data_IF_154650180204
#
_entry.id   IF_154650180204
#
_cell.length_a   1.000
_cell.length_b   1.000
_cell.length_c   1.000
_cell.angle_alpha   90.00
_cell.angle_beta   90.00
_cell.angle_gamma   90.00
#
_symmetry.space_group_name_H-M   'P 1'
#
loop_
_entity.id
_entity.type
_entity.pdbx_description
1 polymer ?
#
# COMPACT_ATOMS: atom_id res chain seq x y z
N UNK A 1 30.13 -38.77 18.34
CA UNK A 1 29.96 -38.11 19.08
C UNK A 1 29.49 -36.50 18.36
N UNK A 2 27.74 -36.65 18.38
CA UNK A 2 27.28 -35.89 16.97
C UNK A 2 27.54 -34.03 17.55
N UNK A 3 27.94 -33.73 16.68
CA UNK A 3 27.61 -31.57 16.60
C UNK A 3 26.11 -32.02 16.29
N UNK A 4 25.75 -31.49 17.40
CA UNK A 4 24.08 -30.88 17.52
C UNK A 4 24.18 -29.39 17.02
N UNK A 5 24.11 -29.02 15.39
CA UNK A 5 23.48 -28.26 15.32
C UNK A 5 22.67 -27.50 15.75
N UNK A 6 23.22 -26.01 16.72
CA UNK A 6 22.97 -25.08 17.67
C UNK A 6 21.47 -24.61 16.57
N UNK A 7 20.69 -25.56 16.17
CA UNK A 7 19.32 -24.42 15.04
C UNK A 7 18.73 -23.59 15.87
N UNK A 8 19.35 -22.22 16.22
CA UNK A 8 18.91 -20.84 17.14
C UNK A 8 17.53 -20.81 15.56
N UNK A 9 16.53 -20.94 15.55
CA UNK A 9 15.73 -19.80 15.20
C UNK A 9 15.86 -18.58 14.78
N UNK A 10 16.19 -18.17 14.19
CA UNK A 10 16.30 -16.55 13.65
C UNK A 10 14.75 -16.38 13.62
N UNK A 11 14.46 -14.96 14.09
CA UNK A 11 12.90 -14.23 13.81
C UNK A 11 12.92 -14.03 12.71
N UNK A 12 11.62 -14.08 12.11
CA UNK A 12 11.51 -13.82 10.68
C UNK A 12 11.96 -12.06 9.91
N UNK A 13 12.67 -11.58 9.36
CA UNK A 13 12.61 -10.49 8.66
C UNK A 13 11.34 -9.46 8.44
N UNK A 14 11.09 -8.95 9.19
CA UNK A 14 9.57 -8.62 8.93
C UNK A 14 9.22 -7.03 8.64
N UNK A 15 8.42 -6.89 7.47
CA UNK A 15 8.57 -5.54 6.95
C UNK A 15 7.14 -4.33 7.24
N UNK A 16 7.15 -3.00 7.99
CA UNK A 16 5.54 -2.71 8.07
C UNK A 16 5.72 -1.46 7.56
N UNK A 17 4.69 -1.11 7.35
CA UNK A 17 4.84 0.52 6.46
C UNK A 17 4.34 1.64 7.42
N UNK A 18 5.24 2.15 7.38
CA UNK A 18 5.31 3.47 8.66
C UNK A 18 4.24 4.60 8.40
N UNK A 19 3.57 4.45 7.55
CA UNK A 19 2.61 5.46 7.34
C UNK A 19 0.81 5.28 8.14
N UNK A 20 0.20 6.19 8.63
CA UNK A 20 -1.16 5.84 9.42
C UNK A 20 -1.98 4.89 8.98
N UNK A 21 -1.75 4.30 7.47
CA UNK A 21 -2.69 3.52 6.88
C UNK A 21 -2.31 2.04 7.56
N UNK A 22 -0.82 2.08 7.94
CA UNK A 22 -0.43 0.63 8.69
C UNK A 22 -0.95 0.60 10.44
N UNK A 23 -0.79 1.51 10.78
CA UNK A 23 -1.27 2.05 12.19
C UNK A 23 -1.86 0.91 12.64
N UNK A 24 -3.39 1.01 12.63
CA UNK A 24 -4.10 0.05 12.90
C UNK A 24 -3.50 -1.66 13.53
N UNK A 25 -2.98 -1.89 12.03
CA UNK A 25 -2.36 -3.28 12.41
C UNK A 25 -1.05 -3.43 12.90
N UNK A 26 -0.33 -2.10 13.18
CA UNK A 26 0.61 -2.19 14.01
C UNK A 26 0.38 -2.50 15.55
N UNK A 27 -0.81 -1.75 15.57
CA UNK A 27 -1.50 -1.91 17.01
C UNK A 27 -1.70 -3.18 17.50
N UNK A 28 -2.44 -3.60 16.34
CA UNK A 28 -2.98 -5.27 16.40
C UNK A 28 -1.70 -6.17 16.60
N UNK A 29 -0.28 -5.99 15.98
CA UNK A 29 0.53 -6.95 15.96
C UNK A 29 0.89 -6.53 17.45
N UNK A 30 1.24 -5.32 18.08
CA UNK A 30 1.78 -4.78 19.54
C UNK A 30 0.61 -6.08 20.78
N UNK A 31 -0.69 -5.72 20.23
CA UNK A 31 -1.57 -6.22 21.34
C UNK A 31 -1.51 -7.92 21.35
N UNK A 32 -1.47 -8.41 20.08
CA UNK A 32 -1.17 -10.19 20.32
C UNK A 32 -0.18 -10.66 20.95
N UNK A 33 1.07 -9.75 21.17
CA UNK A 33 2.28 -10.56 21.39
C UNK A 33 3.20 -10.71 20.37
N UNK A 34 2.39 -10.56 19.15
CA UNK A 34 3.24 -10.94 18.23
C UNK A 34 4.52 -10.22 17.34
N UNK A 35 4.68 -8.99 17.81
CA UNK A 35 6.20 -8.23 17.94
C UNK A 35 7.60 -9.31 18.43
N UNK A 36 7.17 -9.89 19.81
CA UNK A 36 8.05 -10.61 20.45
C UNK A 36 8.70 -11.93 19.49
N UNK A 37 7.95 -12.02 18.33
CA UNK A 37 8.48 -13.13 17.31
C UNK A 37 9.11 -12.49 15.89
N UNK A 38 8.98 -11.25 15.84
CA UNK A 38 9.49 -10.91 14.60
C UNK A 38 10.70 -9.97 14.81
N UNK A 39 11.32 -9.62 13.63
CA UNK A 39 12.30 -8.28 13.97
C UNK A 39 12.04 -7.67 12.82
N UNK A 40 10.82 -6.82 13.26
CA UNK A 40 10.05 -6.27 12.51
C UNK A 40 11.34 -4.32 11.88
N UNK A 41 10.84 -3.72 10.89
CA UNK A 41 11.70 -2.87 10.17
C UNK A 41 10.57 -2.34 9.88
N UNK A 42 10.42 -1.07 10.13
CA UNK A 42 9.81 0.08 9.77
C UNK A 42 10.18 0.96 8.41
N UNK A 43 9.42 1.12 7.54
CA UNK A 43 10.41 2.22 6.38
C UNK A 43 9.05 2.68 5.28
N UNK A 44 8.81 2.93 4.50
CA UNK A 44 8.07 3.77 3.07
C UNK A 44 8.16 1.81 2.26
N UNK A 45 6.65 2.49 1.93
CA UNK A 45 6.57 1.26 1.00
C UNK A 45 7.16 1.31 -0.41
N UNK A 46 7.99 2.18 -0.59
CA UNK A 46 9.16 1.56 -1.27
C UNK A 46 10.06 1.24 -1.53
N UNK A 47 10.50 1.14 0.21
CA UNK A 47 12.34 0.78 0.45
C UNK A 47 11.62 -0.36 0.58
N UNK A 48 10.30 -0.71 1.72
CA UNK A 48 10.54 -1.96 1.88
C UNK A 48 10.04 -3.00 0.64
N UNK A 49 9.63 -2.27 -0.21
CA UNK A 49 9.18 -3.74 -1.66
C UNK A 49 10.93 -3.71 -2.19
N UNK A 50 11.71 -2.85 -2.15
CA UNK A 50 12.66 -2.84 -2.65
C UNK A 50 14.23 -3.99 -1.88
N UNK A 51 13.80 -3.84 -0.44
CA UNK A 51 14.27 -4.44 0.68
C UNK A 51 14.02 -6.19 0.49
N UNK A 52 12.58 -6.28 0.72
CA UNK A 52 11.70 -7.80 0.22
C UNK A 52 12.55 -7.91 -1.10
N UNK A 53 12.02 -7.33 -2.04
CA UNK A 53 13.11 -8.24 -3.27
C UNK A 53 14.51 -8.64 -3.26
N UNK A 54 15.51 -7.56 -2.74
CA UNK A 54 16.80 -7.59 -2.63
C UNK A 54 17.51 -8.71 -1.77
N UNK A 55 16.27 -9.35 -0.81
CA UNK A 55 16.54 -9.91 0.18
C UNK A 55 16.95 -9.85 1.64
N UNK A 56 17.00 -8.34 1.96
CA UNK A 56 16.75 -8.05 3.29
C UNK A 56 16.02 -8.11 4.44
N UNK A 57 14.60 -8.77 3.48
CA UNK A 57 13.58 -9.13 4.54
C UNK A 57 12.83 -10.12 4.14
N UNK A 58 11.83 -11.21 4.99
CA UNK A 58 12.02 -12.34 4.61
C UNK A 58 10.43 -12.26 4.26
N UNK A 59 9.17 -11.56 4.65
CA UNK A 59 8.19 -11.18 4.42
C UNK A 59 7.60 -9.71 4.75
N UNK A 60 6.77 -8.92 3.87
CA UNK A 60 6.65 -7.51 4.11
C UNK A 60 5.69 -7.57 3.45
N UNK A 61 4.89 -6.21 3.28
CA UNK A 61 4.52 -5.14 1.88
C UNK A 61 4.75 -4.83 1.28
N UNK A 62 4.33 -5.09 0.13
CA UNK A 62 5.26 -4.95 -1.46
C UNK A 62 4.17 -4.38 -2.27
N UNK A 63 4.32 -3.25 -2.84
CA UNK A 63 3.25 -2.20 -3.48
C UNK A 63 2.57 -3.45 -4.59
N UNK A 64 1.55 -2.62 -4.88
CA UNK A 64 1.19 -3.53 -6.05
C UNK A 64 1.98 -4.05 -6.96
N UNK A 65 2.74 -2.56 -7.88
CA UNK A 65 3.03 -2.85 -9.52
C UNK A 65 4.45 -3.14 -8.85
N UNK A 66 4.87 -3.31 -7.62
CA UNK A 66 6.72 -4.41 -7.53
C UNK A 66 5.94 -5.62 -7.31
N UNK A 67 4.61 -6.18 -6.50
CA UNK A 67 4.73 -7.18 -6.80
C UNK A 67 4.58 -7.85 -7.87
N UNK A 68 3.71 -7.77 -9.10
CA UNK A 68 3.61 -7.38 -10.04
C UNK A 68 5.02 -7.73 -10.81
N UNK A 69 5.93 -6.91 -10.90
CA UNK A 69 7.06 -7.74 -11.75
C UNK A 69 8.10 -8.38 -11.04
N UNK A 70 7.53 -8.50 -9.93
CA UNK A 70 8.58 -10.05 -8.95
C UNK A 70 7.48 -11.09 -8.90
N UNK A 71 6.55 -11.24 -9.64
CA UNK A 71 5.38 -12.45 -9.09
C UNK A 71 6.09 -14.16 -9.44
N UNK A 72 7.31 -13.96 -10.10
CA UNK A 72 7.86 -15.16 -10.54
C UNK A 72 8.97 -15.57 -8.77
N UNK A 73 9.32 -14.59 -8.16
CA UNK A 73 9.75 -14.41 -6.85
C UNK A 73 8.91 -14.23 -5.50
N UNK A 74 8.21 -13.91 -5.69
CA UNK A 74 6.91 -13.39 -4.35
C UNK A 74 5.50 -14.15 -4.54
N UNK A 75 5.54 -14.93 -3.09
CA UNK A 75 3.73 -15.30 -3.14
C UNK A 75 2.98 -14.57 -2.24
N UNK A 76 1.80 -14.08 -2.67
CA UNK A 76 1.02 -13.22 -1.66
C UNK A 76 0.30 -13.61 -0.42
N UNK A 77 0.41 -12.85 0.34
CA UNK A 77 -0.50 -13.81 1.87
C UNK A 77 -1.87 -13.35 1.17
N UNK A 78 -2.58 -14.50 0.96
CA UNK A 78 -4.20 -14.24 0.98
C UNK A 78 -4.69 -13.74 2.07
N UNK A 79 -6.41 -13.01 1.57
CA UNK A 79 -7.07 -12.05 3.02
C UNK A 79 -6.65 -10.59 3.68
N UNK A 80 -5.38 -10.88 3.46
CA UNK A 80 -4.80 -8.84 3.58
C UNK A 80 -3.84 -8.52 2.80
N UNK A 81 -4.42 -7.25 2.30
CA UNK A 81 -3.84 -6.07 1.16
C UNK A 81 -4.40 -4.98 2.23
N UNK A 82 -3.79 -3.84 1.33
CA UNK A 82 -3.97 -2.19 1.68
C UNK A 82 -4.65 -1.32 0.48
N UNK A 83 -5.99 -2.01 0.45
CA UNK A 83 -6.64 -1.27 -0.60
C UNK A 83 -7.76 -0.44 -0.62
N UNK A 84 -9.01 -0.25 -0.51
CA UNK A 84 -9.85 0.28 -0.78
C UNK A 84 -11.25 -0.34 -1.39
N UNK A 85 -12.67 0.09 -1.23
CA UNK A 85 -13.54 -0.42 -2.10
C UNK A 85 -14.29 1.17 -2.01
N UNK A 86 -14.13 2.20 -3.17
CA UNK A 86 -14.69 3.59 -3.43
C UNK A 86 -13.56 4.38 -2.59
N UNK A 87 -13.81 5.58 -2.19
CA UNK A 87 -12.40 6.19 -1.32
C UNK A 87 -11.35 5.60 -0.66
N UNK A 88 -9.85 6.27 -1.26
CA UNK A 88 -9.14 5.66 0.05
C UNK A 88 -8.35 7.07 0.96
N UNK A 89 -8.58 7.93 0.88
CA UNK A 89 -8.35 9.41 1.74
C UNK A 89 -6.90 9.74 1.15
N UNK A 90 -5.74 8.94 0.82
CA UNK A 90 -5.21 8.68 1.01
C UNK A 90 -3.34 8.71 0.41
N UNK A 91 -4.33 8.46 -1.54
CA UNK A 91 -3.71 8.15 -1.97
C UNK A 91 -4.58 9.59 -3.18
N UNK A 92 -4.12 10.48 -3.81
CA UNK A 92 -4.92 11.60 -4.15
C UNK A 92 -3.49 12.26 -5.63
N UNK A 93 -4.66 12.70 -6.09
CA UNK A 93 -4.20 13.97 -7.24
C UNK A 93 -4.73 15.37 -6.51
N UNK A 94 -3.65 16.24 -6.52
CA UNK A 94 -3.89 17.61 -5.99
C UNK A 94 -3.64 18.27 -7.20
N UNK A 95 -4.68 19.45 -7.11
CA UNK A 95 -4.86 19.79 -8.67
C UNK A 95 -4.77 21.32 -8.78
N UNK A 96 -4.87 22.17 -9.25
CA UNK A 96 -4.64 23.73 -9.30
C UNK A 96 -5.95 24.06 -10.47
N UNK A 97 -6.02 22.61 -11.41
CA UNK A 97 -7.10 23.33 -12.27
C UNK A 97 -7.89 22.08 -12.56
N UNK A 98 -8.93 21.69 -13.33
CA UNK A 98 -9.74 20.28 -13.82
C UNK A 98 -8.54 19.31 -14.32
N UNK A 99 -9.31 18.28 -14.28
CA UNK A 99 -8.06 17.01 -14.55
C UNK A 99 -7.64 17.01 -16.05
N UNK A 100 -9.03 17.56 -16.70
CA UNK A 100 -8.79 17.48 -18.36
C UNK A 100 -8.10 18.67 -19.05
N UNK A 101 -7.99 19.33 -18.31
CA UNK A 101 -6.86 20.86 -18.44
C UNK A 101 -5.35 20.47 -18.31
N UNK A 102 -5.05 18.74 -17.82
CA UNK A 102 -3.92 19.05 -17.22
C UNK A 102 -2.76 18.20 -18.45
N UNK A 103 -3.25 18.49 -20.19
CA UNK A 103 -2.76 17.78 -21.11
C UNK A 103 -1.27 18.69 -21.65
N UNK A 104 -0.52 18.13 -21.50
CA UNK A 104 0.90 19.27 -21.59
C UNK A 104 1.22 19.65 -20.27
N UNK A 105 0.38 19.56 -19.16
CA UNK A 105 0.74 20.48 -18.06
C UNK A 105 1.98 19.58 -17.28
N UNK A 106 3.00 20.41 -16.01
CA UNK A 106 3.55 19.66 -15.63
C UNK A 106 2.69 18.70 -14.14
N UNK A 107 3.07 17.64 -14.17
CA UNK A 107 2.44 17.19 -13.08
C UNK A 107 3.63 16.37 -11.89
N UNK A 108 3.56 16.72 -10.41
CA UNK A 108 4.40 15.90 -9.56
C UNK A 108 4.05 14.66 -9.46
N UNK A 109 5.69 13.87 -9.38
CA UNK A 109 4.81 12.47 -8.69
C UNK A 109 5.46 12.49 -7.32
N UNK A 110 5.24 11.76 -5.72
CA UNK A 110 5.68 11.85 -4.91
C UNK A 110 6.69 10.56 -5.43
N UNK A 111 7.87 10.52 -4.96
CA UNK A 111 8.43 9.78 -4.88
C UNK A 111 8.40 8.11 -3.94
N UNK A 112 7.18 8.34 -3.05
CA UNK A 112 7.04 7.18 -1.85
C UNK A 112 6.13 6.15 -2.62
N UNK A 113 5.52 6.32 -3.77
CA UNK A 113 4.82 5.49 -4.15
C UNK A 113 4.84 5.06 -5.39
N UNK A 114 4.81 3.60 -5.79
CA UNK A 114 4.75 2.98 -7.13
C UNK A 114 3.49 3.05 -7.93
N UNK A 115 2.83 2.11 -7.21
CA UNK A 115 1.70 1.98 -7.49
C UNK A 115 0.28 2.67 -7.52
N UNK A 116 0.43 4.23 -7.18
CA UNK A 116 -0.37 5.25 -6.56
C UNK A 116 -0.37 6.02 -7.75
N UNK A 117 1.20 6.57 -8.18
CA UNK A 117 1.58 6.84 -9.21
C UNK A 117 1.25 6.64 -10.64
N UNK A 118 1.39 5.20 -11.07
CA UNK A 118 0.76 4.58 -11.96
C UNK A 118 -0.43 4.53 -12.15
N UNK A 119 -1.42 3.85 -11.14
CA UNK A 119 -2.89 4.60 -10.89
C UNK A 119 -3.01 5.83 -11.69
N UNK A 120 -2.61 6.63 -10.87
CA UNK A 120 -2.80 8.30 -11.31
C UNK A 120 -2.92 8.47 -13.04
N UNK A 121 -1.51 8.03 -13.64
CA UNK A 121 -0.98 8.31 -14.85
C UNK A 121 -2.28 7.59 -15.39
N UNK A 122 -2.55 6.29 -15.37
CA UNK A 122 -3.66 5.48 -15.52
C UNK A 122 -4.98 6.17 -16.12
N UNK A 123 -5.26 6.82 -15.36
CA UNK A 123 -7.02 7.25 -14.84
C UNK A 123 -6.44 8.62 -16.02
N UNK A 124 -5.62 9.71 -15.71
CA UNK A 124 -5.06 10.79 -16.59
C UNK A 124 -5.44 10.23 -18.31
N UNK A 125 -4.19 9.20 -18.47
CA UNK A 125 -4.94 9.06 -19.81
C UNK A 125 -5.63 8.57 -20.19
N UNK A 126 -6.04 7.18 -19.79
CA UNK A 126 -7.59 6.83 -20.48
C UNK A 126 -9.08 7.47 -20.19
N UNK A 127 -9.21 7.29 -19.02
CA UNK A 127 -10.16 8.37 -18.89
C UNK A 127 -10.27 9.58 -18.92
N UNK A 128 -9.42 10.63 -18.48
CA UNK A 128 -9.34 11.94 -18.80
C UNK A 128 -8.72 12.70 -20.52
N UNK A 129 -8.10 11.26 -21.02
CA UNK A 129 -7.33 11.50 -22.30
C UNK A 129 -6.31 12.57 -22.49
N UNK A 130 -5.79 12.79 -20.65
CA UNK A 130 -4.69 13.71 -20.96
C UNK A 130 -3.02 12.85 -20.90
N UNK A 131 -2.23 13.84 -21.23
CA UNK A 131 -1.02 13.31 -21.31
C UNK A 131 -0.07 14.37 -20.71
N UNK A 132 -0.01 14.86 -19.57
CA UNK A 132 0.79 15.90 -19.03
C UNK A 132 2.26 14.80 -18.69
N UNK A 133 3.58 15.96 -18.63
CA UNK A 133 4.60 16.04 -18.56
C UNK A 133 5.09 15.54 -16.86
N UNK A 134 5.25 14.27 -16.52
CA UNK A 134 5.40 13.83 -15.23
C UNK A 134 7.41 14.18 -14.79
N UNK A 135 7.33 14.48 -13.53
CA UNK A 135 8.40 14.34 -12.82
C UNK A 135 7.97 14.07 -11.36
N UNK A 136 9.32 13.38 -11.08
CA UNK A 136 9.68 12.57 -9.78
C UNK A 136 10.29 13.59 -9.07
N UNK A 137 9.07 13.62 -7.18
CA UNK A 137 9.84 14.29 -6.23
C UNK A 137 9.60 14.46 -4.80
N UNK A 138 10.35 14.64 -3.86
CA UNK A 138 9.74 14.38 -2.94
C UNK A 138 8.16 14.65 -2.03
N UNK A 139 7.39 14.25 -1.87
CA UNK A 139 5.82 14.38 -1.26
C UNK A 139 5.84 15.51 -0.58
N UNK A 140 6.51 16.60 -0.68
CA UNK A 140 6.05 18.16 -0.19
C UNK A 140 5.09 18.80 -1.73
N UNK A 141 3.76 19.10 -0.96
CA UNK A 141 2.10 19.47 -1.59
C UNK A 141 2.95 21.25 -1.78
N UNK A 142 3.22 21.55 -0.93
CA UNK A 142 4.24 23.38 -1.33
C UNK A 142 5.02 23.29 -2.06
N UNK A 143 6.15 22.42 -2.36
CA UNK A 143 7.02 22.88 -3.54
C UNK A 143 6.56 22.46 -4.73
N UNK A 144 5.87 20.77 -4.39
CA UNK A 144 5.43 20.42 -5.74
C UNK A 144 4.29 21.41 -6.43
N UNK A 145 3.49 22.16 -5.85
CA UNK A 145 2.92 23.44 -6.32
C UNK A 145 3.18 24.30 -6.78
N UNK A 146 4.61 24.76 -6.71
CA UNK A 146 5.61 25.70 -7.57
C UNK A 146 6.01 25.85 -8.61
N UNK A 147 5.95 24.10 -8.45
CA UNK A 147 6.95 23.64 -10.17
C UNK A 147 5.63 22.97 -10.95
N UNK A 148 4.71 22.84 -10.48
CA UNK A 148 3.31 21.80 -11.23
C UNK A 148 2.34 22.14 -10.93
N UNK A 149 1.35 21.75 -11.78
CA UNK A 149 0.00 22.49 -11.65
C UNK A 149 -1.05 21.34 -11.13
N UNK A 150 -0.61 19.71 -10.88
CA UNK A 150 -1.31 18.93 -10.20
C UNK A 150 -0.28 18.10 -9.66
N UNK A 151 -0.32 17.30 -8.06
CA UNK A 151 0.77 16.81 -8.02
C UNK A 151 -0.16 15.11 -7.31
N UNK A 152 0.17 14.08 -7.32
CA UNK A 152 0.41 12.93 -6.58
C UNK A 152 1.07 12.23 -5.53
N UNK A 153 0.11 12.35 -4.76
CA UNK A 153 0.33 12.23 -3.16
C UNK A 153 0.21 10.94 -2.45
N UNK A 154 0.56 10.21 -1.46
CA UNK A 154 0.15 9.07 -0.75
C UNK A 154 0.78 9.14 0.45
N UNK A 155 -0.68 8.17 1.56
CA UNK A 155 -0.08 8.26 3.11
C UNK A 155 -0.30 9.56 3.66
N UNK A 156 0.98 10.24 4.70
CA UNK A 156 0.07 10.96 5.67
C UNK A 156 0.47 12.10 4.93
N UNK A 157 1.05 12.57 3.77
CA UNK A 157 1.07 13.69 3.31
C UNK A 157 -0.09 13.62 2.04
N UNK A 158 -0.81 12.88 1.86
CA UNK A 158 -1.98 12.39 1.35
C UNK A 158 -2.92 13.60 1.61
N UNK A 159 -3.33 12.81 3.13
CA UNK A 159 -4.24 13.20 3.64
C UNK A 159 -3.84 14.44 4.40
N UNK A 160 -2.76 15.34 5.11
CA UNK A 160 -2.58 16.48 5.11
C UNK A 160 -3.03 17.53 4.12
N UNK A 161 -2.72 16.43 3.14
CA UNK A 161 -2.39 17.45 1.63
C UNK A 161 -4.34 17.72 1.20
N UNK A 162 -4.93 16.71 1.47
CA UNK A 162 -6.67 16.78 1.41
C UNK A 162 -7.56 17.34 2.45
N UNK A 163 -7.18 17.71 3.50
CA UNK A 163 -7.86 18.19 4.60
C UNK A 163 -7.32 19.47 5.05
N UNK A 164 -6.40 20.10 4.80
CA UNK A 164 -5.48 21.16 5.28
C UNK A 164 -5.11 22.11 4.43
N UNK A 165 -4.18 21.52 3.71
CA UNK A 165 -3.64 22.56 2.69
C UNK A 165 -4.50 22.63 1.03
N UNK A 166 -5.31 21.89 0.73
CA UNK A 166 -5.68 22.07 -0.48
C UNK A 166 -6.83 22.67 -0.33
N UNK A 167 -7.64 22.52 1.29
CA UNK A 167 -8.79 24.10 1.23
C UNK A 167 -8.37 25.09 1.48
N UNK A 168 -7.13 25.09 2.47
CA UNK A 168 -6.54 26.31 2.34
C UNK A 168 -5.91 26.98 1.42
N UNK A 169 -5.31 26.79 0.17
CA UNK A 169 -5.42 27.16 -0.98
C UNK A 169 -6.08 26.98 -2.32
N UNK A 170 -7.05 26.53 -1.93
CA UNK A 170 -8.37 26.36 -2.82
C UNK A 170 -8.40 25.57 -3.94
N UNK A 171 -7.49 24.19 -3.71
CA UNK A 171 -6.75 23.29 -4.52
C UNK A 171 -8.26 22.12 -4.86
N UNK A 172 -8.12 21.78 -5.86
CA UNK A 172 -8.91 20.39 -6.13
C UNK A 172 -8.42 19.40 -5.71
N UNK A 173 -8.93 18.39 -4.76
CA UNK A 173 -8.67 17.62 -4.19
C UNK A 173 -9.04 15.81 -5.00
N UNK A 174 -8.87 15.17 -5.60
CA UNK A 174 -9.41 13.75 -6.35
C UNK A 174 -8.90 12.10 -5.43
N UNK A 175 -9.51 12.01 -4.75
CA UNK A 175 -9.07 10.71 -4.81
C UNK A 175 -9.05 9.08 -5.53
N UNK A 176 -8.26 8.66 -5.52
CA UNK A 176 -7.53 7.80 -6.72
C UNK A 176 -8.31 6.32 -6.87
N UNK A 177 -8.76 6.22 -5.48
CA UNK A 177 -9.40 5.03 -4.98
C UNK A 177 -11.30 5.14 -5.71
N UNK A 178 -11.60 6.23 -5.35
CA UNK A 178 -13.05 6.30 -6.12
C UNK A 178 -12.75 6.72 -7.31
N UNK A 179 -12.18 7.38 -8.09
CA UNK A 179 -11.55 7.72 -9.24
C UNK A 179 -11.51 6.50 -9.68
N UNK A 180 -10.84 5.14 -9.50
CA UNK A 180 -11.11 3.73 -10.07
C UNK A 180 -11.88 2.87 -9.95
N UNK A 181 -12.80 3.39 -8.67
CA UNK A 181 -14.61 2.71 -8.12
C UNK A 181 -15.28 3.09 -8.93
N UNK A 182 -15.34 4.20 -9.26
CA UNK A 182 -15.99 4.75 -10.60
C UNK A 182 -15.95 4.74 -11.91
N UNK A 183 -14.90 4.45 -12.05
CA UNK A 183 -14.75 4.05 -13.71
C UNK A 183 -14.69 2.45 -14.09
N UNK A 184 -14.53 1.69 -13.19
CA UNK A 184 -14.27 0.04 -13.85
C UNK A 184 -15.33 -0.54 -12.66
N UNK A 185 -16.18 -0.26 -11.49
CA UNK A 185 -17.26 -0.89 -10.28
C UNK A 185 -15.96 -1.40 -9.87
N UNK A 186 -14.50 -1.57 -9.71
CA UNK A 186 -14.00 -2.77 -8.47
C UNK A 186 -13.55 -1.84 -7.74
N UNK A 187 -13.08 -2.80 -6.56
CA UNK A 187 -11.97 -2.22 -5.54
C UNK A 187 -10.66 -2.69 -6.07
N UNK A 188 -9.89 -1.74 -5.41
CA UNK A 188 -8.46 -1.41 -5.95
C UNK A 188 -7.62 -1.57 -4.08
N UNK A 189 -6.35 -2.31 -4.96
CA UNK A 189 -5.32 -2.72 -3.63
C UNK A 189 -3.72 -2.37 -4.09
N UNK A 190 -3.51 -1.33 -3.16
CA UNK A 190 -2.07 -0.40 -3.18
C UNK A 190 -1.37 -1.23 -3.51
N UNK A 191 -1.32 -2.09 -1.76
CA UNK A 191 -0.36 -2.92 -1.78
C UNK A 191 -0.24 -4.58 -1.18
N UNK A 192 0.10 -5.85 -1.19
CA UNK A 192 -0.11 -6.90 -0.54
C UNK A 192 0.82 -6.88 0.39
N UNK A 193 0.57 -8.10 1.73
CA UNK A 193 1.55 -8.59 2.15
C UNK A 193 2.50 -9.71 1.26
N UNK A 194 3.83 -10.06 1.32
CA UNK A 194 3.79 -11.14 0.49
C UNK A 194 5.43 -11.61 1.04
N UNK A 195 5.66 -12.91 0.80
CA UNK A 195 6.88 -13.79 0.91
C UNK A 195 7.64 -14.16 0.08
N UNK A 196 9.50 -14.00 0.29
CA UNK A 196 10.16 -14.86 -0.83
C UNK A 196 10.06 -15.79 -1.29
N UNK A 197 9.70 -16.43 -2.40
CA UNK A 197 9.77 -18.05 -2.39
C UNK A 197 10.45 -18.62 -1.78
N UNK A 198 11.75 -18.51 -1.76
CA UNK A 198 12.88 -19.26 -1.39
C UNK A 198 12.94 -19.02 -0.05
N UNK A 199 12.06 -17.94 0.42
CA UNK A 199 11.54 -18.53 2.24
C UNK A 199 11.01 -19.07 2.69
N UNK A 200 9.76 -19.17 1.89
CA UNK A 200 8.63 -19.69 1.67
C UNK A 200 9.00 -21.67 2.00
N UNK A 201 9.80 -21.70 0.82
CA UNK A 201 10.49 -22.84 0.37
C UNK A 201 11.39 -23.66 1.75
N UNK A 202 11.65 -22.55 2.72
CA UNK A 202 12.97 -22.98 3.91
C UNK A 202 12.33 -23.02 5.30
N UNK A 203 11.02 -22.25 5.14
CA UNK A 203 10.50 -21.99 6.58
C UNK A 203 9.01 -21.60 6.28
N UNK A 204 8.35 -22.56 5.53
CA UNK A 204 6.77 -23.00 5.14
C UNK A 204 6.42 -22.61 6.74
N UNK A 205 6.22 -23.13 7.92
CA UNK A 205 5.61 -23.02 8.87
C UNK A 205 5.59 -22.07 9.46
N UNK A 206 6.90 -21.05 9.47
CA UNK A 206 6.86 -20.04 10.12
C UNK A 206 5.89 -19.16 9.51
N UNK A 207 6.07 -19.26 7.72
CA UNK A 207 5.61 -18.21 6.78
C UNK A 207 4.10 -18.34 7.75
N UNK A 208 3.72 -19.65 7.78
CA UNK A 208 2.23 -19.91 7.90
C UNK A 208 1.66 -19.27 9.16
N UNK A 209 2.43 -18.97 10.49
CA UNK A 209 2.46 -18.66 11.98
C UNK A 209 2.65 -16.80 11.70
N UNK A 210 3.28 -16.52 10.51
CA UNK A 210 3.37 -15.06 10.74
C UNK A 210 2.11 -14.56 9.81
N UNK A 211 1.30 -15.43 8.92
CA UNK A 211 0.14 -14.78 8.18
C UNK A 211 -1.05 -15.23 9.15
N UNK A 212 -0.95 -15.97 9.81
CA UNK A 212 -1.98 -16.21 10.70
C UNK A 212 -2.25 -14.72 11.98
N UNK A 213 -0.61 -14.67 12.42
CA UNK A 213 -0.56 -13.67 13.07
C UNK A 213 -1.21 -12.43 12.48
N UNK A 214 -0.74 -11.93 11.42
CA UNK A 214 -1.22 -11.03 10.46
C UNK A 214 -2.64 -11.16 10.37
N UNK A 215 -3.49 -12.09 10.52
CA UNK A 215 -4.92 -11.69 10.35
C UNK A 215 -5.22 -11.56 11.59
N UNK A 216 -5.06 -12.18 12.53
CA UNK A 216 -5.61 -11.94 14.32
C UNK A 216 -5.23 -10.57 14.29
N UNK A 217 -4.01 -10.10 14.40
CA UNK A 217 -3.83 -8.43 14.30
C UNK A 217 -4.24 -7.65 13.42
N UNK A 218 -5.06 -7.54 12.54
CA UNK A 218 -5.57 -6.79 11.70
C UNK A 218 -7.17 -6.91 12.33
N UNK A 219 -7.18 -8.35 12.20
CA UNK A 219 -9.23 -8.51 13.06
C UNK A 219 -9.30 -7.60 13.97
N UNK A 220 -8.01 -7.79 15.10
CA UNK A 220 -8.54 -7.02 16.39
C UNK A 220 -8.02 -5.74 15.98
N UNK A 221 -7.41 -4.93 14.82
CA UNK A 221 -7.06 -3.81 15.02
C UNK A 221 -8.92 -3.02 14.61
N UNK A 222 -9.41 -3.81 13.96
CA UNK A 222 -10.48 -3.70 13.08
C UNK A 222 -11.34 -3.60 14.36
N UNK A 223 -11.67 -4.30 15.25
CA UNK A 223 -12.60 -4.07 16.61
C UNK A 223 -11.86 -2.96 17.56
N UNK A 224 -10.97 -2.74 17.59
CA UNK A 224 -10.18 -1.51 18.09
C UNK A 224 -10.02 -0.53 17.81
N UNK A 225 -10.70 -0.27 16.52
CA UNK A 225 -10.18 0.95 15.93
C UNK A 225 -10.66 2.69 16.23
N UNK A 226 -11.25 2.23 17.19
CA UNK A 226 -11.72 3.44 17.97
C UNK A 226 -10.18 3.92 19.18
N UNK A 227 -10.14 2.82 19.38
CA UNK A 227 -8.08 3.15 20.45
C UNK A 227 -7.51 3.50 19.84
N UNK A 228 -7.40 2.86 18.57
CA UNK A 228 -6.06 3.05 17.63
C UNK A 228 -6.31 4.75 17.42
N UNK A 229 -7.58 5.50 16.66
CA UNK A 229 -7.56 6.47 16.39
C UNK A 229 -7.50 7.40 18.19
N UNK A 230 -8.15 7.55 18.83
CA UNK A 230 -7.87 7.86 20.44
C UNK A 230 -5.97 7.76 20.73
N UNK A 231 -5.93 6.68 20.90
CA UNK A 231 -4.22 7.08 21.06
C UNK A 231 -3.48 7.62 19.72
N UNK A 232 -3.68 7.67 18.68
CA UNK A 232 -2.98 8.09 17.62
C UNK A 232 -2.87 9.90 17.51
N UNK A 233 -4.32 10.15 17.74
CA UNK A 233 -4.82 11.80 17.73
C UNK A 233 -4.31 12.47 18.91
N UNK A 234 -3.27 11.54 19.72
CA UNK A 234 -2.47 12.32 21.03
C UNK A 234 -1.08 12.91 20.26
N UNK A 235 -0.48 12.38 19.21
CA UNK A 235 0.63 12.35 18.33
C UNK A 235 0.52 12.95 17.28
N UNK A 236 -0.68 13.02 16.23
CA UNK A 236 -0.66 12.97 15.34
C UNK A 236 -1.56 14.42 15.03
N UNK A 237 -1.43 15.02 14.14
CA UNK A 237 -1.82 16.58 13.46
C UNK A 237 -3.56 16.15 13.06
N UNK A 238 -4.28 15.17 12.95
CA UNK A 238 -5.37 14.92 13.28
C UNK A 238 -6.33 14.60 14.36
N UNK A 239 -7.46 14.55 14.60
CA UNK A 239 -8.46 14.24 15.38
C UNK A 239 -8.85 13.14 15.30
N UNK A 240 -9.56 12.49 16.43
CA UNK A 240 -9.84 10.92 16.91
C UNK A 240 -10.29 10.48 15.48
N UNK A 241 -11.95 11.35 16.05
CA UNK A 241 -13.15 11.10 14.83
C UNK A 241 -12.67 11.03 13.37
N UNK A 242 -11.26 11.66 12.60
CA UNK A 242 -10.87 11.98 10.95
C UNK A 242 -10.31 10.50 11.15
N UNK A 243 -9.44 10.29 12.33
CA UNK A 243 -8.52 8.99 11.90
C UNK A 243 -9.39 7.92 12.50
N UNK A 244 -10.43 7.80 13.23
CA UNK A 244 -11.17 6.72 12.86
C UNK A 244 -12.00 6.27 11.74
N UNK A 245 -12.25 7.72 11.19
CA UNK A 245 -13.06 6.94 10.01
C UNK A 245 -12.15 6.81 8.61
N UNK A 246 -10.94 7.43 8.49
CA UNK A 246 -10.15 6.96 7.80
C UNK A 246 -9.50 5.86 7.96
N UNK A 247 -9.48 5.40 9.32
CA UNK A 247 -8.94 3.88 9.42
C UNK A 247 -9.97 2.88 8.81
N UNK A 248 -11.02 3.70 9.52
CA UNK A 248 -12.48 2.36 8.99
C UNK A 248 -12.47 2.51 7.12
N UNK A 249 -12.20 3.39 6.53
CA UNK A 249 -12.13 3.92 4.92
C UNK A 249 -11.41 2.81 4.08
N UNK A 250 -10.06 2.78 5.12
CA UNK A 250 -9.33 1.46 4.15
C UNK A 250 -10.20 0.04 4.39
N UNK A 251 -9.63 -0.71 3.09
CA UNK A 251 -10.04 -2.08 2.97
C UNK A 251 -8.78 -2.84 3.52
N UNK A 252 -8.54 -3.79 4.61
CA UNK A 252 -7.37 -4.96 4.58
C UNK A 252 -7.85 -5.95 3.60
N UNK A 253 -8.70 -6.14 2.87
CA UNK A 253 -9.10 -7.66 3.06
C UNK A 253 -8.53 -8.00 1.27
N UNK A 254 -8.28 -8.85 1.37
CA UNK A 254 -7.57 -9.61 -0.09
C UNK A 254 -8.25 -10.36 -0.46
N UNK A 255 -9.86 -11.15 -0.96
CA UNK A 255 -10.43 -11.77 -1.18
C UNK A 255 -10.26 -11.95 -3.18
N UNK A 256 -11.62 -12.63 -3.55
CA UNK A 256 -12.07 -12.46 -4.79
C UNK A 256 -11.90 -11.19 -5.98
N UNK A 257 -12.96 -10.07 -4.61
CA UNK A 257 -13.47 -9.15 -5.51
C UNK A 257 -12.08 -8.07 -5.68
N UNK A 258 -11.44 -8.30 -4.88
CA UNK A 258 -9.69 -7.49 -4.43
C UNK A 258 -9.06 -7.92 -5.68
N UNK A 259 -8.66 -9.32 -5.97
CA UNK A 259 -7.87 -9.84 -6.62
C UNK A 259 -8.55 -9.63 -8.07
N UNK A 260 -9.81 -9.80 -8.34
CA UNK A 260 -10.30 -8.90 -9.84
C UNK A 260 -9.60 -7.29 -9.78
N UNK A 261 -9.87 -6.82 -8.97
CA UNK A 261 -9.39 -5.52 -9.40
C UNK A 261 -7.71 -5.31 -9.28
N UNK A 262 -6.66 -6.09 -8.67
CA UNK A 262 -5.56 -6.06 -9.21
C UNK A 262 -5.67 -6.57 -10.54
N UNK A 263 -6.34 -7.91 -10.53
CA UNK A 263 -6.18 -8.55 -12.16
C UNK A 263 -6.23 -7.40 -13.30
N UNK A 264 -7.28 -6.72 -13.29
CA UNK A 264 -8.04 -5.64 -14.09
C UNK A 264 -6.76 -4.42 -14.15
N UNK A 265 -5.95 -3.94 -13.48
CA UNK A 265 -5.42 -3.07 -12.93
C UNK A 265 -3.61 -3.19 -14.03
N UNK A 266 -3.71 -4.97 -13.44
CA UNK A 266 -2.49 -5.43 -14.05
C UNK A 266 -2.92 -5.71 -15.81
N UNK A 267 -3.58 -6.07 -16.38
CA UNK A 267 -3.97 -5.97 -17.68
C UNK A 267 -3.96 -4.71 -18.25
N UNK A 268 -4.39 -3.81 -17.52
CA UNK A 268 -4.71 -2.40 -18.10
C UNK A 268 -3.19 -1.36 -18.35
N UNK A 269 -2.31 -2.32 -17.30
CA UNK A 269 -0.94 -1.52 -16.89
C UNK A 269 0.06 -2.06 -17.70
N UNK A 270 0.02 -3.14 -17.52
CA UNK A 270 1.35 -4.50 -18.11
C UNK A 270 2.26 -4.17 -19.06
N UNK A 271 1.44 -3.98 -20.47
CA UNK A 271 1.89 -3.78 -21.35
C UNK A 271 3.10 -2.37 -21.66
N UNK A 272 2.86 -2.11 -20.32
CA UNK A 272 3.68 -0.22 -20.04
C UNK A 272 4.43 0.19 -18.56
N UNK A 273 4.37 -1.19 -18.09
CA UNK A 273 4.59 -1.28 -16.33
C UNK A 273 5.83 -2.23 -16.36
N UNK A 274 6.24 -3.13 -17.24
CA UNK A 274 7.26 -4.06 -16.80
C UNK A 274 7.13 -5.64 -16.25
N UNK A 275 5.14 -5.79 -17.00
CA UNK A 275 5.60 -6.95 -16.58
C UNK A 275 3.70 -7.92 -17.38
N UNK A 276 3.97 -8.85 -17.81
CA UNK A 276 2.63 -9.39 -18.43
C UNK A 276 1.37 -8.77 -18.19
N UNK A 277 0.54 -8.28 -18.98
CA UNK A 277 -1.00 -8.07 -18.63
C UNK A 277 -1.73 -9.09 -18.38
N UNK A 278 -1.69 -10.59 -17.98
CA UNK A 278 -1.93 -11.85 -17.75
C UNK A 278 -1.18 -12.04 -16.32
N UNK A 279 -0.03 -11.52 -15.86
CA UNK A 279 0.45 -11.71 -14.62
C UNK A 279 -0.40 -12.63 -14.05
N UNK A 280 0.17 -13.31 -13.31
CA UNK A 280 -0.36 -14.58 -12.22
C UNK A 280 -0.14 -13.89 -10.62
N UNK A 281 -1.16 -13.71 -10.24
CA UNK A 281 -1.23 -13.37 -8.62
C UNK A 281 -0.84 -14.54 -7.78
N UNK A 282 0.01 -15.26 -7.55
CA UNK A 282 0.00 -16.39 -6.83
C UNK A 282 -0.19 -16.08 -5.05
N UNK A 283 -0.84 -17.05 -4.46
CA UNK A 283 -1.13 -16.81 -2.98
C UNK A 283 -0.68 -18.07 -2.24
N UNK A 284 -0.49 -17.94 -1.28
CA UNK A 284 -0.28 -18.58 -0.41
C UNK A 284 -1.10 -19.92 -0.46
N UNK A 285 -0.84 -21.33 -0.14
CA UNK A 285 -1.78 -22.07 -0.77
C UNK A 285 -2.01 -22.04 0.95
N UNK A 286 -2.71 -22.80 1.68
CA UNK A 286 -2.69 -23.36 2.88
C UNK A 286 -2.12 -24.51 3.33
N UNK A 287 -1.88 -24.67 4.73
CA UNK A 287 -0.95 -25.73 5.21
C UNK A 287 -0.80 -27.39 4.70
N UNK A 288 -0.20 -27.92 3.89
CA UNK A 288 0.11 -29.26 3.91
C UNK A 288 -0.42 -30.39 5.24
N UNK A 289 -1.64 -30.58 5.58
CA UNK A 289 -1.69 -31.46 6.72
C UNK A 289 -0.81 -32.98 6.28
#
# INVERSE_FOLDING_TARGET
MDKATDDQRSRPRVGHIQFLNCLPLYWGLARTGTLLDLELTKDTPEKLSERLVRGDLDIGPVTLVEFLRHADELVALPDIAVGCDGPVMSCVIVSQRPLEELDGARVALGSTSRTSVRLAQLLLSERYGVSPDYYTCPPDLGLMMQEAEAAVLIGDAALRASLHDAPRLGLQVHDLGLMWKEWTGLPFVFAVWAVRKDYLAREPETVHEVHQAFLASRDLSLEEVTKVAEQAARWEAFDAELLERYFRTLDFRFGPEQLAGAREFARRTGPTTGFPADVAVELLEPPRG
#
